data_IF_314724250187
#
_entry.id   IF_314724250187
#
_cell.length_a   1.000
_cell.length_b   1.000
_cell.length_c   1.000
_cell.angle_alpha   90.00
_cell.angle_beta   90.00
_cell.angle_gamma   90.00
#
_symmetry.space_group_name_H-M   'P 1'
#
loop_
_entity.id
_entity.type
_entity.pdbx_description
1 polymer ?
#
# COMPACT_ATOMS: atom_id res chain seq x y z
N UNK A 1 -20.67 11.77 -4.94
CA UNK A 1 -20.53 12.33 -3.71
C UNK A 1 -19.33 13.03 -3.10
N UNK A 2 -18.90 13.90 -3.61
CA UNK A 2 -17.85 14.95 -3.19
C UNK A 2 -17.81 15.67 -1.83
N UNK A 3 -18.06 15.24 -1.10
CA UNK A 3 -17.85 16.15 0.43
C UNK A 3 -16.45 15.99 0.43
N UNK A 4 -16.03 17.13 1.31
CA UNK A 4 -14.49 17.40 1.28
C UNK A 4 -14.18 16.27 2.95
N UNK A 5 -13.21 15.39 2.56
CA UNK A 5 -13.03 14.86 3.20
C UNK A 5 -11.73 15.39 4.28
N UNK A 6 -11.95 15.52 5.31
CA UNK A 6 -11.11 16.15 6.61
C UNK A 6 -10.68 14.80 7.21
N UNK A 7 -9.58 14.42 7.09
CA UNK A 7 -8.92 13.21 7.33
C UNK A 7 -7.51 12.48 6.80
N UNK A 8 -7.19 11.74 7.01
CA UNK A 8 -5.91 10.83 6.48
C UNK A 8 -6.60 10.44 5.64
N UNK A 9 -5.55 9.97 4.11
CA UNK A 9 -6.67 9.30 3.18
C UNK A 9 -5.31 8.38 3.01
N UNK A 10 -5.27 7.07 3.03
CA UNK A 10 -4.35 6.38 2.22
C UNK A 10 -5.15 5.45 0.73
N UNK A 11 -3.76 4.83 0.30
CA UNK A 11 -4.62 4.62 -1.04
C UNK A 11 -3.16 3.87 -2.09
N UNK A 12 -3.49 3.10 -2.81
CA UNK A 12 -2.40 2.49 -3.38
C UNK A 12 -3.24 1.47 -5.16
N UNK A 13 -2.24 1.61 -5.85
CA UNK A 13 -2.64 0.31 -6.98
C UNK A 13 -2.03 -1.10 -6.40
N UNK A 14 -2.08 -1.76 -6.79
CA UNK A 14 -1.60 -3.56 -6.69
C UNK A 14 -1.28 -3.63 -7.96
N UNK A 15 0.26 -3.43 -8.31
CA UNK A 15 0.39 -4.03 -9.79
C UNK A 15 0.80 -5.53 -10.05
N UNK A 16 0.33 -6.43 -10.49
CA UNK A 16 0.71 -7.42 -10.69
C UNK A 16 0.20 -8.60 -11.71
N UNK A 17 0.64 -9.64 -12.03
CA UNK A 17 0.72 -10.58 -13.69
C UNK A 17 -0.83 -10.61 -13.66
N UNK A 18 -1.49 -10.00 -15.16
CA UNK A 18 -2.68 -9.84 -15.39
C UNK A 18 -3.51 -11.52 -14.97
N UNK A 19 -3.14 -12.65 -15.43
CA UNK A 19 -4.19 -13.95 -14.62
C UNK A 19 -4.41 -13.95 -13.58
N UNK A 20 -3.60 -13.03 -12.28
CA UNK A 20 -4.42 -13.11 -11.44
C UNK A 20 -5.19 -12.03 -10.61
N UNK A 21 -5.85 -11.14 -11.54
CA UNK A 21 -7.38 -11.04 -11.38
C UNK A 21 -7.91 -10.99 -10.56
N UNK A 22 -8.39 -12.32 -10.76
CA UNK A 22 -9.31 -13.64 -9.99
C UNK A 22 -8.97 -13.86 -8.64
N UNK A 23 -7.93 -13.80 -8.38
CA UNK A 23 -7.50 -14.28 -6.99
C UNK A 23 -7.89 -13.44 -6.05
N UNK A 24 -7.44 -11.53 -6.17
CA UNK A 24 -7.60 -10.91 -5.28
C UNK A 24 -9.17 -10.81 -4.88
N UNK A 25 -9.05 -10.63 -3.40
CA UNK A 25 -10.14 -10.75 -2.51
C UNK A 25 -9.91 -9.34 -1.07
N UNK A 26 -11.46 -9.15 -1.30
CA UNK A 26 -11.70 -8.30 0.37
C UNK A 26 -12.19 -9.19 1.22
N UNK A 27 -11.48 -9.24 2.19
CA UNK A 27 -12.07 -9.95 3.47
C UNK A 27 -12.56 -8.62 4.57
N UNK A 28 -13.67 -8.66 5.29
CA UNK A 28 -13.72 -8.29 6.04
C UNK A 28 -13.61 -9.79 7.71
N UNK A 29 -12.61 -9.71 7.91
CA UNK A 29 -12.77 -9.88 9.67
C UNK A 29 -13.14 -9.35 10.80
N UNK A 30 -14.01 -9.70 11.38
CA UNK A 30 -14.62 -9.61 12.62
C UNK A 30 -13.69 -9.96 14.05
N UNK A 31 -13.15 -9.74 15.29
CA UNK A 31 -12.38 -10.01 15.71
C UNK A 31 -12.30 -10.57 17.09
N UNK A 32 -12.53 -10.92 18.02
CA UNK A 32 -13.01 -11.35 19.44
C UNK A 32 -11.61 -10.61 20.02
N UNK A 33 -11.92 -10.59 21.82
CA UNK A 33 -10.62 -10.49 22.47
C UNK A 33 -9.89 -9.35 22.31
N UNK A 34 -11.36 -8.33 22.10
CA UNK A 34 -9.98 -6.64 22.11
C UNK A 34 -9.41 -6.43 21.17
N UNK A 35 -9.22 -7.27 20.03
CA UNK A 35 -8.41 -6.62 18.63
C UNK A 35 -9.04 -6.09 18.04
N UNK A 36 -8.59 -5.30 17.27
CA UNK A 36 -9.30 -4.36 16.05
C UNK A 36 -10.16 -5.57 14.64
N UNK A 37 -10.97 -4.83 14.45
CA UNK A 37 -11.97 -5.76 13.14
C UNK A 37 -10.92 -5.27 12.03
N UNK A 38 -10.59 -5.85 10.92
CA UNK A 38 -9.98 -5.90 9.90
C UNK A 38 -10.52 -5.89 8.78
N UNK A 39 -10.63 -4.85 7.54
CA UNK A 39 -10.78 -4.87 6.58
C UNK A 39 -9.81 -4.48 5.34
N UNK A 40 -9.58 -5.97 4.44
CA UNK A 40 -8.22 -5.32 3.72
C UNK A 40 -8.89 -6.34 1.90
N UNK A 41 -7.89 -5.89 1.57
CA UNK A 41 -7.75 -6.96 0.01
C UNK A 41 -6.44 -7.68 -0.07
N UNK A 42 -6.62 -8.60 -0.23
CA UNK A 42 -5.59 -9.96 -0.42
C UNK A 42 -5.64 -10.64 -1.32
N UNK A 43 -4.64 -11.22 -1.54
CA UNK A 43 -4.21 -12.31 -2.55
C UNK A 43 -4.96 -14.03 -2.07
N UNK A 44 -5.89 -14.50 -2.55
CA UNK A 44 -6.65 -15.76 -2.26
C UNK A 44 -5.57 -16.74 -1.64
N UNK A 45 -5.40 -17.49 -0.25
CA UNK A 45 -4.69 -18.04 0.31
C UNK A 45 -3.52 -16.85 0.97
N UNK A 46 -3.57 -15.54 1.46
CA UNK A 46 -2.15 -14.99 2.29
C UNK A 46 -3.62 -14.95 3.83
N UNK A 47 -2.83 -14.42 5.00
CA UNK A 47 -3.40 -14.10 6.03
C UNK A 47 -3.42 -12.35 6.17
N UNK A 48 -3.00 -12.00 5.50
CA UNK A 48 -3.03 -10.68 5.34
C UNK A 48 -2.31 -9.59 3.82
N UNK A 49 -2.67 -8.85 3.47
CA UNK A 49 -2.38 -7.86 2.74
C UNK A 49 -1.81 -6.39 3.03
N UNK A 50 -3.13 -5.57 1.87
CA UNK A 50 -3.58 -3.74 2.34
C UNK A 50 -4.54 -3.94 2.78
N UNK A 51 -4.85 -2.92 3.75
CA UNK A 51 -5.88 -2.58 3.98
C UNK A 51 -6.27 -2.11 5.73
N UNK A 52 -7.48 -1.55 6.42
CA UNK A 52 -7.39 -0.79 7.04
C UNK A 52 -8.12 -1.37 8.72
N UNK A 53 -7.87 -0.95 9.73
CA UNK A 53 -8.61 -1.81 11.14
C UNK A 53 -9.51 -0.76 11.43
N UNK A 54 -10.70 -0.99 12.66
CA UNK A 54 -11.35 -0.51 13.63
C UNK A 54 -10.37 0.45 14.56
N UNK A 55 -8.78 0.46 14.96
CA UNK A 55 -8.56 1.26 15.39
C UNK A 55 -8.24 2.19 14.83
N UNK A 56 -8.62 2.52 13.40
CA UNK A 56 -8.12 3.68 12.47
C UNK A 56 -6.65 3.81 11.91
N UNK A 57 -6.29 2.64 11.54
CA UNK A 57 -4.79 2.06 10.90
C UNK A 57 -5.00 1.51 9.77
N UNK A 58 -4.42 2.22 9.25
CA UNK A 58 -4.09 1.63 7.62
C UNK A 58 -2.87 1.37 6.96
N UNK A 59 -2.96 0.28 6.10
CA UNK A 59 -1.56 -0.32 5.55
C UNK A 59 -1.79 -0.28 4.17
N UNK A 60 -0.62 0.01 3.29
CA UNK A 60 -0.34 -0.08 2.02
C UNK A 60 0.94 -0.74 1.90
N UNK A 61 1.21 -1.58 0.88
CA UNK A 61 2.82 -2.12 1.00
C UNK A 61 3.48 -2.55 -0.60
N UNK A 62 4.26 -2.27 -0.42
CA UNK A 62 5.27 -2.18 -2.03
C UNK A 62 6.31 -3.43 -1.85
N UNK A 63 6.37 -3.97 -3.11
CA UNK A 63 7.85 -5.07 -3.51
C UNK A 63 9.09 -3.76 -3.42
N UNK A 64 9.99 -3.89 -2.63
CA UNK A 64 11.70 -3.68 -2.41
C UNK A 64 12.26 -5.28 -3.47
N UNK A 65 13.50 -4.60 -3.21
CA UNK A 65 14.73 -5.35 -4.10
C UNK A 65 15.91 -5.12 -3.38
N UNK A 66 16.48 -5.60 -2.75
CA UNK A 66 17.69 -5.48 -2.33
C UNK A 66 18.97 -5.95 -2.47
N UNK A 67 20.49 -6.38 -2.99
CA UNK A 67 20.98 -7.15 -2.76
C UNK A 67 21.87 -7.91 -1.55
N UNK A 68 20.87 -7.69 -0.62
CA UNK A 68 20.50 -8.17 1.03
C UNK A 68 19.67 -9.35 1.19
N UNK A 69 18.50 -9.59 0.13
CA UNK A 69 17.56 -10.00 -0.30
C UNK A 69 17.76 -11.64 0.15
N UNK A 70 17.78 -12.90 0.49
CA UNK A 70 18.26 -13.79 0.82
C UNK A 70 17.30 -14.79 1.13
N UNK A 71 16.81 -16.25 0.26
CA UNK A 71 16.45 -17.13 0.56
C UNK A 71 15.81 -17.90 1.43
N UNK A 72 16.98 -17.39 2.71
CA UNK A 72 16.60 -18.10 4.40
C UNK A 72 15.21 -17.79 4.79
N UNK A 73 15.36 -18.67 5.57
CA UNK A 73 13.60 -18.61 6.11
C UNK A 73 13.90 -17.62 7.25
N UNK A 74 12.60 -16.90 6.82
CA UNK A 74 12.34 -15.29 7.65
C UNK A 74 10.73 -15.61 7.93
N UNK A 75 10.10 -14.68 8.64
CA UNK A 75 8.94 -14.16 8.83
C UNK A 75 8.50 -13.67 7.06
N UNK A 76 7.14 -14.31 6.59
CA UNK A 76 6.39 -13.92 5.45
C UNK A 76 6.36 -12.75 5.58
N UNK A 77 6.77 -11.47 4.94
CA UNK A 77 6.60 -9.60 5.15
C UNK A 77 5.50 -9.80 4.96
N UNK A 78 4.94 -9.97 3.93
CA UNK A 78 3.63 -9.30 2.23
C UNK A 78 2.30 -10.35 3.34
N UNK A 79 2.26 -11.46 4.14
CA UNK A 79 1.56 -11.51 4.37
C UNK A 79 1.32 -12.02 6.22
N UNK A 80 2.02 -12.29 6.67
CA UNK A 80 2.15 -12.75 8.23
C UNK A 80 2.95 -11.14 9.01
N UNK A 81 3.58 -10.33 8.84
CA UNK A 81 3.72 -9.67 8.91
C UNK A 81 2.77 -8.26 9.27
N UNK A 82 2.54 -8.17 7.47
CA UNK A 82 1.57 -6.97 7.06
C UNK A 82 0.10 -7.68 7.80
N UNK A 83 -0.13 -9.01 8.29
CA UNK A 83 -1.59 -9.25 9.00
C UNK A 83 -0.93 -8.51 10.87
N UNK A 84 0.17 -8.27 11.30
CA UNK A 84 0.38 -8.32 12.60
C UNK A 84 0.58 -6.59 12.25
N UNK A 85 0.38 -6.10 11.63
CA UNK A 85 0.17 -4.81 11.78
C UNK A 85 -1.02 -4.89 11.53
N UNK A 86 -1.90 -4.88 10.59
CA UNK A 86 -3.15 -4.85 10.72
C UNK A 86 -3.98 -5.25 11.93
N UNK A 87 -3.56 -5.73 12.78
CA UNK A 87 -4.06 -6.43 14.46
C UNK A 87 -3.64 -5.53 15.32
N UNK A 88 -2.21 -4.28 15.21
CA UNK A 88 -2.37 -3.46 15.97
C UNK A 88 -2.55 -1.95 16.28
N UNK A 89 -3.31 -1.93 17.26
CA UNK A 89 -4.34 -0.61 17.41
C UNK A 89 -3.31 0.44 18.09
N UNK A 90 -2.43 0.40 17.60
CA UNK A 90 -1.23 1.85 17.09
C UNK A 90 -0.27 1.74 16.63
N UNK A 91 0.00 2.99 16.04
CA UNK A 91 1.20 3.11 15.09
C UNK A 91 2.57 2.42 15.24
N UNK A 92 3.05 2.40 17.16
CA UNK A 92 3.70 2.32 18.16
C UNK A 92 3.93 0.32 17.71
N UNK A 93 2.64 -0.11 18.11
CA UNK A 93 2.28 -2.03 17.98
C UNK A 93 2.72 -1.96 16.67
N UNK A 94 2.15 -1.31 15.29
CA UNK A 94 2.46 -1.73 14.34
C UNK A 94 3.61 -1.63 13.81
N UNK A 95 4.54 -0.58 14.06
CA UNK A 95 6.20 -0.55 13.75
C UNK A 95 6.54 -1.93 14.28
N UNK A 96 6.51 -2.00 15.49
CA UNK A 96 6.91 -3.14 16.50
C UNK A 96 6.79 -4.58 15.67
N UNK A 97 5.92 -4.79 15.16
CA UNK A 97 5.40 -5.64 14.02
C UNK A 97 6.11 -5.94 13.29
N UNK A 98 6.89 -5.02 12.63
CA UNK A 98 8.10 -4.89 11.98
C UNK A 98 9.49 -5.44 12.32
N UNK A 99 9.89 -4.25 13.00
CA UNK A 99 11.54 -3.94 14.03
C UNK A 99 11.61 -5.31 14.45
N UNK A 100 10.60 -6.33 15.03
CA UNK A 100 10.60 -7.53 15.45
C UNK A 100 10.71 -8.47 14.80
N UNK A 101 9.95 -8.46 13.55
CA UNK A 101 10.11 -9.64 12.46
C UNK A 101 11.82 -9.95 12.06
N UNK A 102 12.05 -11.53 12.20
CA UNK A 102 13.14 -11.53 11.45
C UNK A 102 12.81 -11.89 9.96
N UNK A 103 13.30 -10.87 9.23
CA UNK A 103 13.33 -10.82 7.74
C UNK A 103 14.33 -11.04 7.04
N UNK A 104 14.30 -11.93 6.36
CA UNK A 104 15.48 -12.32 4.66
C UNK A 104 14.65 -11.35 3.44
N UNK A 105 13.97 -11.16 3.63
CA UNK A 105 13.47 -9.87 2.21
C UNK A 105 13.38 -8.50 2.33
N UNK A 106 13.16 -7.67 1.25
CA UNK A 106 12.98 -6.16 1.35
C UNK A 106 11.68 -6.10 1.14
N UNK A 107 10.94 -5.25 1.48
CA UNK A 107 9.50 -4.67 1.36
C UNK A 107 9.42 -3.15 1.89
N UNK A 108 8.54 -2.36 1.60
CA UNK A 108 7.89 -1.38 1.58
C UNK A 108 6.62 -1.22 2.55
N UNK A 109 6.39 -0.59 4.14
CA UNK A 109 5.24 -0.57 4.28
C UNK A 109 4.98 0.39 4.40
N UNK A 110 3.57 1.51 4.13
CA UNK A 110 3.17 3.30 4.13
C UNK A 110 2.21 2.44 5.20
N UNK A 111 2.12 3.29 6.22
CA UNK A 111 1.64 3.21 7.53
C UNK A 111 1.11 4.25 7.72
N UNK A 112 -0.48 4.40 8.19
CA UNK A 112 -1.03 5.57 8.70
C UNK A 112 -2.04 5.72 9.32
N UNK A 113 -2.48 6.13 10.29
CA UNK A 113 -3.41 6.11 11.52
C UNK A 113 -4.32 7.78 11.32
N UNK A 114 -5.32 7.29 11.91
CA UNK A 114 -6.86 8.36 11.45
C UNK A 114 -6.71 9.52 12.35
N UNK A 115 -5.50 9.71 13.24
CA UNK A 115 -5.17 10.99 13.83
C UNK A 115 -4.13 12.08 13.44
N UNK A 116 -3.88 11.22 11.79
CA UNK A 116 -3.09 12.82 10.93
C UNK A 116 -1.90 12.08 10.61
N UNK A 117 -1.10 10.79 11.60
CA UNK A 117 0.07 10.56 11.32
C UNK A 117 0.22 9.68 10.53
N UNK A 118 1.53 9.81 9.89
CA UNK A 118 2.05 8.50 9.03
C UNK A 118 3.21 8.11 8.40
N UNK A 119 3.95 7.32 8.03
CA UNK A 119 4.99 6.62 8.23
C UNK A 119 5.15 5.57 7.09
N UNK A 120 6.51 5.82 6.37
CA UNK A 120 6.33 5.00 5.63
C UNK A 120 8.29 4.55 5.82
N UNK A 121 8.08 2.84 6.00
CA UNK A 121 9.37 1.90 6.25
C UNK A 121 9.28 1.26 5.20
N UNK A 122 11.22 1.50 4.57
CA UNK A 122 11.72 0.52 3.87
C UNK A 122 12.26 0.06 4.99
N UNK A 123 12.10 -1.62 4.45
CA UNK A 123 12.63 -2.68 5.31
C UNK A 123 13.24 -3.70 4.55
N UNK A 124 14.38 -3.87 5.22
CA UNK A 124 15.46 -4.41 4.93
C UNK A 124 15.84 -6.13 5.40
N UNK A 125 16.74 -6.81 5.18
CA UNK A 125 17.29 -8.11 6.31
C UNK A 125 17.83 -7.50 7.42
N UNK A 126 18.91 -6.45 7.05
CA UNK A 126 19.47 -5.94 8.08
C UNK A 126 18.61 -4.97 8.93
N UNK A 127 18.26 -4.33 8.04
CA UNK A 127 17.13 -2.88 8.68
C UNK A 127 16.39 -1.92 8.40
N UNK A 128 16.00 -1.09 8.84
CA UNK A 128 14.26 -0.54 8.61
C UNK A 128 15.12 1.02 8.62
N UNK A 129 14.34 2.09 7.23
CA UNK A 129 14.50 2.75 7.14
C UNK A 129 13.15 4.06 7.31
N UNK A 130 12.71 4.98 7.61
CA UNK A 130 11.83 5.66 8.03
C UNK A 130 11.88 6.80 7.76
N UNK A 131 10.62 7.50 6.73
CA UNK A 131 10.78 8.26 5.45
C UNK A 131 9.14 8.80 6.25
N UNK A 132 9.51 9.89 6.92
CA UNK A 132 7.93 10.80 6.79
C UNK A 132 7.41 11.93 6.29
N UNK A 133 6.11 12.04 6.03
CA UNK A 133 5.21 12.95 5.44
C UNK A 133 5.79 14.63 5.18
N UNK A 134 5.87 14.90 3.70
CA UNK A 134 6.01 16.45 3.72
C UNK A 134 5.65 16.81 3.37
N UNK A 135 5.21 18.04 4.01
CA UNK A 135 3.66 19.12 3.65
C UNK A 135 2.56 17.91 4.00
N UNK A 136 2.60 17.11 4.24
CA UNK A 136 1.42 16.08 4.47
C UNK A 136 1.48 14.92 3.95
N UNK A 137 2.42 15.32 2.97
CA UNK A 137 2.02 14.10 1.48
C UNK A 137 3.64 12.86 1.55
N UNK A 138 3.10 11.76 1.53
CA UNK A 138 3.99 10.45 1.18
C UNK A 138 3.50 9.89 0.44
N UNK A 139 4.27 9.42 -0.74
CA UNK A 139 4.10 8.77 -1.84
C UNK A 139 5.30 7.29 -2.04
N UNK A 140 4.88 6.74 -1.98
CA UNK A 140 6.19 5.59 -2.70
C UNK A 140 5.59 4.39 -3.49
N UNK A 141 6.98 3.87 -4.35
CA UNK A 141 6.91 3.19 -5.35
C UNK A 141 7.17 1.89 -5.00
N UNK A 142 8.31 0.47 -6.02
CA UNK A 142 9.12 -0.23 -5.74
C UNK A 142 10.59 -0.07 -5.67
N UNK A 143 11.48 1.46 -5.10
CA UNK A 143 12.66 1.51 -5.18
C UNK A 143 12.88 2.29 -4.02
N UNK A 144 13.75 1.87 -3.11
CA UNK A 144 14.11 2.80 -2.26
C UNK A 144 14.46 4.22 -2.42
N UNK A 145 13.98 5.22 -1.60
CA UNK A 145 14.21 6.72 -1.30
C UNK A 145 15.43 7.01 -0.23
N UNK A 146 15.32 6.37 1.04
CA UNK A 146 16.05 6.66 2.15
C UNK A 146 17.82 6.56 1.60
N UNK A 147 18.47 7.03 1.98
CA UNK A 147 20.03 7.36 1.56
C UNK A 147 20.72 6.90 2.75
N UNK A 148 19.71 6.04 4.02
CA UNK A 148 20.95 5.95 5.39
C UNK A 148 20.87 3.93 5.03
N UNK A 149 20.98 3.58 3.26
CA UNK A 149 21.58 1.84 3.49
C UNK A 149 22.55 2.02 3.08
N UNK A 150 23.40 1.04 2.71
CA UNK A 150 24.68 0.58 2.09
C UNK A 150 24.45 -0.61 1.79
N UNK A 151 23.38 -0.35 0.56
CA UNK A 151 23.44 -2.11 -0.29
C UNK A 151 23.08 -1.42 -2.30
N UNK A 152 23.16 -2.26 -3.24
CA UNK A 152 22.58 -2.17 -4.18
C UNK A 152 21.22 -2.55 -3.99
N UNK A 153 20.47 -1.17 -4.74
CA UNK A 153 18.77 -1.39 -4.92
C UNK A 153 18.81 -2.56 -6.32
N UNK A 154 17.93 -3.20 -6.38
CA UNK A 154 18.00 -4.30 -7.12
C UNK A 154 16.83 -3.98 -8.03
N UNK A 155 15.57 -3.24 -6.92
CA UNK A 155 14.16 -2.71 -7.69
C UNK A 155 14.15 -2.10 -8.83
N UNK A 156 15.39 -1.26 -8.84
CA UNK A 156 15.46 0.06 -9.62
C UNK A 156 15.72 -0.87 -11.20
N UNK A 157 16.25 -2.05 -11.53
CA UNK A 157 16.67 -2.80 -12.76
C UNK A 157 14.96 -3.44 -13.19
N UNK A 158 14.70 -4.15 -11.86
CA UNK A 158 13.48 -5.16 -12.28
C UNK A 158 11.83 -4.35 -12.57
N UNK A 159 12.04 -3.05 -11.93
CA UNK A 159 10.95 -1.86 -11.93
C UNK A 159 11.40 -0.45 -12.37
N UNK A 160 12.15 -0.11 -13.47
CA UNK A 160 12.60 1.20 -13.82
C UNK A 160 11.71 2.26 -13.74
N UNK A 161 10.25 2.21 -14.37
CA UNK A 161 9.31 2.73 -14.04
C UNK A 161 8.92 3.37 -12.33
N UNK A 162 9.66 2.65 -11.16
CA UNK A 162 9.44 3.21 -10.38
C UNK A 162 10.13 4.19 -10.03
N UNK A 163 11.16 4.67 -10.28
CA UNK A 163 11.82 6.04 -10.14
C UNK A 163 10.63 7.29 -10.64
N UNK A 164 9.78 6.86 -11.79
CA UNK A 164 8.98 8.22 -12.07
C UNK A 164 7.86 7.95 -11.52
N UNK A 165 7.41 6.96 -11.15
CA UNK A 165 5.81 6.90 -10.45
C UNK A 165 6.04 7.41 -9.14
N UNK A 166 6.57 7.05 -8.17
CA UNK A 166 6.72 7.94 -7.03
C UNK A 166 6.32 9.06 -6.92
N UNK A 167 7.55 9.98 -7.72
CA UNK A 167 7.93 11.01 -7.71
C UNK A 167 6.49 11.94 -8.69
N UNK A 168 6.11 11.22 -9.54
CA UNK A 168 4.50 11.62 -10.27
C UNK A 168 3.50 11.86 -9.27
N UNK A 169 3.53 10.66 -8.75
CA UNK A 169 2.17 10.60 -7.80
C UNK A 169 2.49 11.98 -6.94
N UNK A 170 3.71 11.94 -6.49
CA UNK A 170 3.92 13.54 -5.35
C UNK A 170 3.56 14.89 -6.14
N UNK A 171 3.80 14.90 -7.09
CA UNK A 171 3.96 15.79 -8.18
C UNK A 171 2.52 16.19 -8.10
N UNK A 172 1.21 15.22 -8.69
CA UNK A 172 0.29 15.68 -8.75
C UNK A 172 -0.63 15.61 -7.54
N UNK A 173 -0.27 15.04 -6.35
CA UNK A 173 -1.12 15.49 -4.93
C UNK A 173 -0.85 16.59 -4.22
N UNK A 174 0.99 17.06 -4.38
CA UNK A 174 1.08 18.18 -3.99
C UNK A 174 0.79 19.59 -4.80
N UNK A 175 0.65 19.45 -6.23
CA UNK A 175 -0.02 20.39 -7.18
C UNK A 175 -1.35 20.81 -6.69
N UNK A 176 -1.97 20.53 -5.97
CA UNK A 176 -3.67 20.00 -5.36
C UNK A 176 -3.55 21.27 -3.91
N UNK A 177 -4.63 22.09 -3.98
CA UNK A 177 -4.67 22.71 -3.08
C UNK A 177 -5.27 22.37 -1.83
N UNK A 178 -6.49 21.79 -1.99
CA UNK A 178 -6.73 20.91 -0.77
C UNK A 178 -6.95 19.14 -1.87
N UNK A 179 -6.41 18.18 -0.65
CA UNK A 179 -6.93 16.85 -1.33
C UNK A 179 -8.18 16.27 -1.01
N UNK A 180 -8.32 15.26 -1.27
CA UNK A 180 -10.17 14.81 -1.19
C UNK A 180 -9.92 13.36 -1.79
N UNK A 181 -11.06 12.54 -2.11
CA UNK A 181 -11.08 11.24 -2.41
C UNK A 181 -10.71 11.00 -3.75
N UNK A 182 -11.37 12.49 -4.63
CA UNK A 182 -11.54 12.58 -6.18
C UNK A 182 -10.35 13.03 -6.93
N UNK A 183 -9.23 13.81 -5.85
CA UNK A 183 -7.95 14.13 -6.23
C UNK A 183 -7.15 12.94 -6.50
N UNK A 184 -7.45 11.84 -5.20
CA UNK A 184 -6.42 10.89 -5.16
C UNK A 184 -6.88 9.70 -6.21
N UNK A 185 -8.33 9.38 -6.08
CA UNK A 185 -8.43 9.09 -7.67
C UNK A 185 -8.22 9.28 -9.02
N UNK A 186 -8.54 10.91 -9.18
CA UNK A 186 -7.63 11.44 -10.05
C UNK A 186 -5.86 10.93 -10.73
N UNK A 187 -5.34 10.71 -9.17
CA UNK A 187 -4.24 10.10 -9.41
C UNK A 187 -3.40 9.13 -9.94
N UNK A 188 -4.44 8.33 -8.65
CA UNK A 188 -3.84 6.77 -9.24
C UNK A 188 -4.60 6.50 -10.74
N UNK A 189 -5.23 7.03 -11.25
CA UNK A 189 -5.81 6.67 -12.55
C UNK A 189 -4.57 7.72 -13.65
N UNK A 190 -3.78 8.49 -13.35
CA UNK A 190 -2.57 8.61 -14.39
C UNK A 190 -1.95 7.93 -15.26
N UNK A 191 -2.16 8.58 -16.41
CA UNK A 191 -1.47 7.35 -17.18
C UNK A 191 -0.22 8.18 -18.40
N UNK A 192 0.78 8.76 -17.56
CA UNK A 192 1.72 9.33 -17.76
C UNK A 192 3.10 8.21 -17.87
N UNK A 193 3.85 7.75 -19.01
CA UNK A 193 4.64 6.72 -19.40
C UNK A 193 3.87 4.96 -19.44
N UNK A 194 2.56 5.15 -20.36
CA UNK A 194 1.75 4.33 -20.60
C UNK A 194 2.54 3.14 -21.25
N UNK A 195 2.60 2.32 -21.44
CA UNK A 195 1.83 1.41 -20.01
C UNK A 195 2.09 1.21 -18.89
N UNK A 196 3.43 1.59 -18.79
CA UNK A 196 4.26 1.39 -17.05
C UNK A 196 3.82 2.21 -16.31
N UNK A 197 2.20 3.27 -16.62
CA UNK A 197 2.14 4.46 -15.54
C UNK A 197 1.74 3.99 -13.95
N UNK A 198 1.23 4.64 -13.57
CA UNK A 198 0.94 4.72 -11.88
C UNK A 198 -0.74 3.79 -11.85
N UNK A 199 -1.54 4.01 -13.12
CA UNK A 199 -2.42 3.17 -13.75
C UNK A 199 -1.50 2.44 -14.85
N UNK A 200 -1.26 0.99 -14.21
CA UNK A 200 -0.71 0.77 -15.67
C UNK A 200 -1.72 -0.74 -15.86
N UNK A 201 -1.18 -0.80 -17.45
CA UNK A 201 -1.79 -1.50 -18.36
C UNK A 201 -0.74 -2.49 -18.79
N UNK A 202 -1.93 -3.20 -19.41
CA UNK A 202 -1.12 -4.33 -20.23
C UNK A 202 -0.36 -4.06 -21.07
N UNK A 203 1.36 -4.58 -20.85
CA UNK A 203 2.53 -4.17 -22.44
C UNK A 203 1.80 -5.28 -23.38
N UNK A 204 1.22 -4.71 -24.40
CA UNK A 204 1.13 -6.29 -25.68
C UNK A 204 2.34 -6.45 -26.28
N UNK A 205 3.51 -5.81 -25.90
CA UNK A 205 4.50 -6.56 -26.45
C UNK A 205 5.16 -7.71 -25.76
N UNK A 206 4.97 -7.69 -24.33
CA UNK A 206 4.99 -8.95 -23.38
C UNK A 206 4.34 -10.52 -23.64
N UNK A 207 4.81 -11.24 -23.22
CA UNK A 207 4.15 -12.39 -23.46
C UNK A 207 2.67 -12.02 -22.78
N UNK A 208 1.57 -13.13 -22.87
CA UNK A 208 0.60 -13.12 -21.58
C UNK A 208 0.86 -12.84 -20.62
N UNK A 209 1.44 -14.19 -20.41
CA UNK A 209 1.95 -14.61 -19.04
C UNK A 209 2.58 -13.63 -18.38
N UNK A 210 4.47 -13.03 -18.77
CA UNK A 210 4.65 -11.04 -19.14
C UNK A 210 4.10 -10.17 -18.34
N UNK A 211 2.51 -10.11 -18.71
CA UNK A 211 1.57 -8.55 -18.75
C UNK A 211 1.76 -8.39 -17.41
N UNK A 212 2.04 -7.50 -17.05
CA UNK A 212 1.61 -6.50 -15.57
C UNK A 212 0.38 -5.54 -16.04
N UNK A 213 -0.77 -5.60 -14.84
CA UNK A 213 -1.39 -4.20 -14.42
C UNK A 213 -1.88 -4.28 -13.01
N UNK A 214 -2.72 -2.89 -13.00
CA UNK A 214 -3.50 -2.35 -11.79
C UNK A 214 -4.41 -3.88 -11.90
N UNK A 215 -4.52 -4.48 -10.99
CA UNK A 215 -5.31 -5.40 -10.65
C UNK A 215 -6.39 -4.90 -9.78
N UNK A 216 -6.33 -3.88 -8.79
CA UNK A 216 -6.97 -3.03 -7.87
C UNK A 216 -6.49 -1.53 -7.52
N UNK A 217 -7.35 -0.93 -7.37
CA UNK A 217 -6.62 0.24 -6.71
C UNK A 217 -7.44 0.47 -5.32
N UNK A 218 -6.87 0.50 -4.47
CA UNK A 218 -7.65 0.46 -2.75
C UNK A 218 -7.74 1.93 -2.13
N UNK A 219 -8.34 2.81 -2.23
CA UNK A 219 -8.83 4.20 -1.17
C UNK A 219 -9.21 4.03 -0.32
N UNK A 220 -8.61 4.79 1.26
CA UNK A 220 -8.86 4.09 2.60
C UNK A 220 -9.29 5.68 2.90
N UNK A 221 -10.42 5.68 3.75
CA UNK A 221 -10.25 7.44 4.53
C UNK A 221 -10.44 6.60 5.65
N UNK A 222 -9.61 7.03 6.55
CA UNK A 222 -8.96 6.10 8.09
C UNK A 222 -10.02 7.09 8.89
N UNK A 223 -10.28 8.19 9.02
CA UNK A 223 -11.33 8.81 9.49
C UNK A 223 -12.66 7.98 9.89
N UNK A 224 -13.29 7.47 8.52
CA UNK A 224 -14.65 6.77 8.84
C UNK A 224 -14.44 5.62 8.62
N UNK A 225 -13.38 4.98 8.65
CA UNK A 225 -13.18 3.06 8.50
C UNK A 225 -14.11 3.25 7.01
N UNK A 226 -13.75 3.90 6.16
CA UNK A 226 -13.73 3.50 5.06
C UNK A 226 -13.38 3.20 3.65
N UNK A 227 -13.28 2.06 3.04
CA UNK A 227 -12.25 1.52 2.06
C UNK A 227 -13.02 1.52 0.69
N UNK A 228 -12.78 2.02 -0.63
CA UNK A 228 -12.81 2.37 -1.65
C UNK A 228 -12.00 1.37 -2.23
N UNK A 229 -12.85 0.49 -3.33
CA UNK A 229 -11.67 -0.33 -4.06
C UNK A 229 -12.46 -0.83 -5.47
N UNK A 230 -11.38 -1.30 -6.44
CA UNK A 230 -12.13 -1.14 -7.76
C UNK A 230 -11.80 -2.85 -8.13
N UNK A 231 -12.25 -3.43 -8.80
CA UNK A 231 -11.68 -4.97 -9.61
C UNK A 231 -11.27 -4.62 -10.90
N UNK A 232 -10.41 -4.34 -11.05
CA UNK A 232 -9.30 -3.72 -11.94
C UNK A 232 -8.77 -2.72 -12.11
N UNK A 233 -8.41 -1.95 -13.21
CA UNK A 233 -7.68 -0.94 -12.99
C UNK A 233 -8.87 0.58 -12.78
N UNK A 234 -8.31 1.84 -11.94
CA UNK A 234 -8.99 2.73 -11.38
C UNK A 234 -9.47 3.75 -12.98
N UNK A 235 -8.86 3.74 -14.36
CA UNK A 235 -9.71 4.51 -14.85
C UNK A 235 -10.58 4.31 -15.77
N UNK A 236 -11.27 2.78 -15.32
CA UNK A 236 -12.28 2.33 -16.25
C UNK A 236 -13.49 1.72 -14.86
N UNK A 237 -12.47 1.00 -14.30
CA UNK A 237 -13.05 0.26 -12.81
C UNK A 237 -13.85 1.26 -11.87
N UNK A 238 -15.08 0.54 -11.56
CA UNK A 238 -15.90 1.52 -10.79
C UNK A 238 -15.73 1.23 -9.36
N UNK A 239 -15.92 1.91 -8.57
CA UNK A 239 -15.22 2.18 -6.92
C UNK A 239 -16.36 2.01 -6.19
N UNK A 240 -16.47 0.40 -5.61
CA UNK A 240 -17.15 -0.06 -4.43
C UNK A 240 -16.79 0.67 -3.12
N UNK A 241 -17.47 0.71 -2.51
CA UNK A 241 -17.29 1.12 -0.69
C UNK A 241 -17.56 -0.06 0.10
N UNK A 242 -16.82 0.09 1.51
CA UNK A 242 -16.70 -1.37 1.95
C UNK A 242 -16.40 -0.27 3.78
N UNK A 243 -17.07 -0.71 5.23
CA UNK A 243 -16.81 0.14 6.37
C UNK A 243 -16.58 -0.87 7.53
N UNK A 244 -15.58 -0.56 7.55
CA UNK A 244 -15.29 -1.42 9.55
C UNK A 244 -16.02 -0.47 10.46
N UNK A 245 -16.68 -0.83 11.36
CA UNK A 245 -17.29 -0.24 11.92
C UNK A 245 -16.17 0.25 13.57
N UNK A 246 -15.65 1.46 13.59
CA UNK A 246 -14.75 1.96 14.51
C UNK A 246 -15.32 1.67 16.08
N UNK A 247 -14.09 1.28 16.71
CA UNK A 247 -14.53 0.69 17.98
C UNK A 247 -14.26 2.11 18.91
N UNK A 248 -16.12 2.23 19.78
CA UNK A 248 -15.43 3.42 20.51
C UNK A 248 -14.61 3.46 21.56
N UNK A 249 -14.07 4.86 21.64
CA UNK A 249 -13.17 5.41 22.68
C UNK A 249 -13.46 5.37 23.93
N UNK A 250 -13.34 4.13 24.90
CA UNK A 250 -13.79 3.88 26.00
C UNK A 250 -12.22 5.17 26.95
#
# INVERSE_FOLDING_TARGET
>A
DSSLIDGTILGQNWDFRSRFRETCLILSVRQEGGKPDVLMHLEAGTVGHKGLNSSGLGLCINALLSDRDSVEAGVPLVSVVARKILNSSTIRDAVHAVTRAERSASINYLIAHSGGEALDLEVTPDDVAVLHPDGGILTHSNNFLSSNFTFRDLGKNVFPDSLVRWNRMRRLLMGKKRLNVNSVRAAVSDHFDYPNSICRHPDQRAHPDDQFETLTSVLMILGEGRLYFTEGVPCTAKYRLLTVKKKSKH
#
